data_IF_993088376023
#
_entry.id   IF_993088376023
#
_cell.length_a   1.000
_cell.length_b   1.000
_cell.length_c   1.000
_cell.angle_alpha   90.00
_cell.angle_beta   90.00
_cell.angle_gamma   90.00
#
_symmetry.space_group_name_H-M   'P 1'
#
loop_
_entity.id
_entity.type
_entity.pdbx_description
1 polymer ?
#
# COMPACT_ATOMS: atom_id res chain seq x y z
N UNK A 1 16.15 -32.41 -10.90
CA UNK A 1 16.46 -30.98 -10.53
C UNK A 1 15.37 -30.52 -9.42
N UNK A 2 15.55 -30.88 -8.25
CA UNK A 2 14.75 -30.36 -7.10
C UNK A 2 15.19 -28.41 -6.93
N UNK A 3 14.00 -28.06 -7.48
CA UNK A 3 14.42 -26.66 -7.43
C UNK A 3 14.02 -26.27 -5.78
N UNK A 4 14.88 -25.76 -5.27
CA UNK A 4 14.54 -25.50 -3.83
C UNK A 4 13.83 -24.45 -3.65
N UNK A 5 13.02 -24.95 -3.50
CA UNK A 5 11.10 -24.52 -2.94
C UNK A 5 11.94 -24.37 -1.24
N UNK A 6 12.46 -24.23 -1.31
CA UNK A 6 13.17 -24.38 0.74
C UNK A 6 14.12 -23.10 0.57
N UNK A 7 14.59 -22.24 -0.52
CA UNK A 7 15.37 -21.21 -0.27
C UNK A 7 14.49 -19.79 0.18
N UNK A 8 14.41 -20.22 2.00
CA UNK A 8 13.99 -18.66 2.70
C UNK A 8 13.00 -17.62 2.38
N UNK A 9 11.70 -18.42 2.63
CA UNK A 9 10.25 -18.17 2.86
C UNK A 9 10.17 -17.12 4.09
N UNK A 10 10.87 -16.66 4.96
CA UNK A 10 10.82 -15.68 5.51
C UNK A 10 11.76 -14.41 5.17
N UNK A 11 11.97 -14.60 3.90
CA UNK A 11 12.00 -13.16 3.26
C UNK A 11 10.81 -12.62 2.03
N UNK A 12 9.77 -13.73 1.97
CA UNK A 12 8.81 -13.55 1.18
C UNK A 12 7.68 -12.85 2.34
N UNK A 13 8.24 -13.59 3.31
CA UNK A 13 7.16 -13.42 4.56
C UNK A 13 7.39 -12.26 4.93
N UNK A 14 8.53 -11.33 5.45
CA UNK A 14 8.73 -10.50 5.68
C UNK A 14 8.80 -8.99 4.47
N UNK A 15 8.71 -9.66 3.16
CA UNK A 15 8.19 -8.82 1.90
C UNK A 15 7.25 -8.09 2.08
N UNK A 16 5.87 -9.96 2.68
CA UNK A 16 4.52 -9.06 2.45
C UNK A 16 3.98 -8.75 3.15
N UNK A 17 4.31 -8.73 4.70
CA UNK A 17 4.31 -7.77 6.05
C UNK A 17 4.89 -6.43 5.96
N UNK A 18 6.04 -6.22 5.21
CA UNK A 18 6.03 -4.93 4.58
C UNK A 18 4.98 -4.04 3.98
N UNK A 19 4.74 -4.88 2.60
CA UNK A 19 3.76 -4.69 1.87
C UNK A 19 2.45 -4.27 2.52
N UNK A 20 1.94 -4.89 3.33
CA UNK A 20 0.95 -5.11 4.09
C UNK A 20 0.80 -4.00 5.34
N UNK A 21 2.11 -3.26 5.47
CA UNK A 21 2.39 -2.14 7.06
C UNK A 21 2.37 -0.99 5.66
N UNK A 22 2.97 -0.57 4.68
CA UNK A 22 2.15 0.35 3.82
C UNK A 22 1.16 0.62 3.22
N UNK A 23 0.53 -0.46 3.41
CA UNK A 23 -1.36 -0.75 2.75
C UNK A 23 -1.81 0.34 4.11
N UNK A 24 -1.45 -0.35 5.01
CA UNK A 24 -2.15 0.71 6.62
C UNK A 24 -1.51 1.65 6.84
N UNK A 25 -0.44 1.81 6.36
CA UNK A 25 -0.07 3.75 6.62
C UNK A 25 -0.65 4.49 5.67
N UNK A 26 -0.77 4.29 4.03
CA UNK A 26 -1.57 4.67 2.98
C UNK A 26 -3.09 5.22 3.53
N UNK A 27 -3.42 3.71 3.90
CA UNK A 27 -4.94 3.95 4.46
C UNK A 27 -5.15 4.88 5.28
N UNK A 28 -4.66 4.93 6.07
CA UNK A 28 -4.76 5.83 7.69
C UNK A 28 -4.86 7.30 6.72
N UNK A 29 -3.21 7.38 6.03
CA UNK A 29 -2.83 8.89 5.59
C UNK A 29 -4.47 9.29 4.88
N UNK A 30 -4.87 8.26 3.81
CA UNK A 30 -6.26 8.43 3.42
C UNK A 30 -7.49 8.89 4.12
N UNK A 31 -8.19 8.64 5.15
CA UNK A 31 -8.50 8.79 6.31
C UNK A 31 -8.32 10.21 6.82
N UNK A 32 -7.01 10.64 7.02
CA UNK A 32 -6.45 11.78 7.68
C UNK A 32 -7.24 12.73 6.68
N UNK A 33 -7.17 12.99 5.19
CA UNK A 33 -7.04 13.53 4.36
C UNK A 33 -8.09 13.83 3.92
N UNK A 34 -9.14 12.69 3.73
CA UNK A 34 -10.38 12.51 3.64
C UNK A 34 -11.33 13.49 5.48
N UNK A 35 -10.89 13.27 6.01
CA UNK A 35 -11.39 14.22 7.30
C UNK A 35 -10.69 15.49 7.28
N UNK A 36 -9.63 16.45 6.52
CA UNK A 36 -9.64 17.34 6.34
C UNK A 36 -10.17 17.93 5.78
N UNK A 37 -10.72 17.38 4.34
CA UNK A 37 -11.57 17.65 3.36
C UNK A 37 -12.77 17.60 3.30
N UNK A 38 -12.89 17.21 4.68
CA UNK A 38 -14.60 17.73 5.09
C UNK A 38 -14.75 18.71 5.63
N UNK A 39 -13.79 19.18 6.43
CA UNK A 39 -13.33 20.64 6.97
C UNK A 39 -13.23 21.77 6.15
N UNK A 40 -12.47 21.51 4.84
CA UNK A 40 -11.99 22.17 4.12
C UNK A 40 -11.60 21.82 2.58
N UNK A 41 -13.21 21.19 1.94
CA UNK A 41 -13.54 20.85 0.97
C UNK A 41 -13.09 21.47 -0.55
N UNK A 42 -12.61 22.23 -0.08
CA UNK A 42 -12.09 23.53 -1.29
C UNK A 42 -10.48 23.32 -1.07
N UNK A 43 -9.84 22.62 -0.60
CA UNK A 43 -8.57 22.04 -0.48
C UNK A 43 -7.91 21.78 -1.39
N UNK A 44 -7.32 22.21 -2.46
CA UNK A 44 -6.88 21.91 -3.70
C UNK A 44 -5.55 20.74 -3.55
N UNK A 45 -4.71 21.38 -2.58
CA UNK A 45 -3.67 20.79 -2.23
C UNK A 45 -4.12 18.93 -1.54
N UNK A 46 -4.90 18.70 -0.42
CA UNK A 46 -5.61 17.80 0.17
C UNK A 46 -5.72 17.14 -1.03
N UNK A 47 -7.00 17.44 -1.93
CA UNK A 47 -7.32 16.47 -3.49
C UNK A 47 -6.07 16.37 -4.11
N UNK A 48 -5.17 16.99 -3.82
CA UNK A 48 -3.84 16.07 -4.82
C UNK A 48 -3.51 15.10 -4.11
N UNK A 49 -3.10 15.64 -3.00
CA UNK A 49 -2.81 14.09 -2.08
C UNK A 49 -3.67 13.48 -1.96
N UNK A 50 -5.19 13.26 -1.35
CA UNK A 50 -5.47 12.35 -2.00
C UNK A 50 -5.23 10.93 -3.30
N UNK A 51 -5.48 12.35 -4.10
CA UNK A 51 -5.40 11.40 -6.12
C UNK A 51 -4.18 10.65 -5.43
N UNK A 52 -2.85 11.27 -5.21
CA UNK A 52 -1.48 10.72 -4.93
C UNK A 52 -1.80 9.40 -4.12
N UNK A 53 -2.13 9.38 -3.23
CA UNK A 53 -2.90 8.05 -1.99
C UNK A 53 -3.13 7.22 -2.76
N UNK A 54 -4.20 7.74 -3.52
CA UNK A 54 -5.07 6.47 -3.96
C UNK A 54 -4.15 5.55 -5.20
N UNK A 55 -3.88 6.48 -6.20
CA UNK A 55 -2.25 5.60 -6.74
C UNK A 55 -1.84 5.04 -5.78
N UNK A 56 -0.83 5.37 -5.07
CA UNK A 56 -0.28 4.41 -4.29
C UNK A 56 -0.93 3.31 -3.78
N UNK A 57 -1.99 2.88 -3.43
CA UNK A 57 -3.00 2.40 -2.95
C UNK A 57 -2.71 1.18 -3.94
N UNK A 58 -3.28 1.47 -5.08
CA UNK A 58 -3.37 0.61 -6.15
C UNK A 58 -1.95 -0.13 -6.53
N UNK A 59 -1.03 0.82 -6.42
CA UNK A 59 0.40 0.37 -6.92
C UNK A 59 0.84 -0.93 -5.63
N UNK A 60 0.46 -0.50 -4.40
CA UNK A 60 1.04 -1.40 -3.12
C UNK A 60 -0.24 -2.50 -3.50
N UNK A 61 -1.40 -2.59 -3.74
CA UNK A 61 -1.94 -3.98 -3.72
C UNK A 61 -1.77 -4.43 -5.21
N UNK A 62 -1.19 -4.14 -6.16
CA UNK A 62 -0.75 -4.68 -7.39
C UNK A 62 1.02 -5.32 -6.98
N UNK A 63 1.36 -4.97 -5.74
CA UNK A 63 2.35 -5.35 -5.87
C UNK A 63 2.38 -6.37 -4.71
N UNK A 64 1.40 -6.58 -4.31
CA UNK A 64 1.27 -7.60 -2.87
C UNK A 64 0.76 -8.98 -3.88
N UNK A 65 -0.35 -8.08 -4.71
CA UNK A 65 -0.87 -9.42 -5.92
C UNK A 65 0.52 -10.39 -6.51
N UNK A 66 1.30 -9.43 -6.98
CA UNK A 66 2.69 -10.11 -7.94
C UNK A 66 3.23 -10.74 -7.34
N UNK A 67 3.50 -10.57 -5.66
CA UNK A 67 4.44 -11.37 -4.97
C UNK A 67 3.81 -12.66 -3.95
N UNK A 68 2.56 -12.48 -4.47
CA UNK A 68 1.52 -13.68 -4.36
C UNK A 68 1.24 -15.31 -4.75
N UNK A 69 1.87 -14.56 -6.14
CA UNK A 69 1.83 -15.45 -7.49
C UNK A 69 3.24 -16.32 -7.65
N UNK A 70 4.22 -15.57 -7.00
CA UNK A 70 5.29 -16.36 -6.91
C UNK A 70 5.15 -17.18 -6.04
#
# INVERSE_FOLDING_TARGET
MTVEIGGDTSKLQTALKHVNTEIKHTQSELRDVNKLLKLDPGNTELISQKHKLLVQTIEEQLKRKKQKEI
#
